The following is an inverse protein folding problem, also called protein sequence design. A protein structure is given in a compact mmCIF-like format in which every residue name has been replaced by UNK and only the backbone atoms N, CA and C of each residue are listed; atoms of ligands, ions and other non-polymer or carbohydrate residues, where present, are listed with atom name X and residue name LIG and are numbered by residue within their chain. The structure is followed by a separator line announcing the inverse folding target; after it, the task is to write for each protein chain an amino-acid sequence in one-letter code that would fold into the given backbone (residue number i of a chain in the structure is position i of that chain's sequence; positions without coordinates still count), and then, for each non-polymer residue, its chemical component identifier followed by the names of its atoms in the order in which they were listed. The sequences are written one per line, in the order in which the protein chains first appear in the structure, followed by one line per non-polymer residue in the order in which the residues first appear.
data_IF_581874789167
#
_entry.id   IF_581874789167
#
_cell.length_a   1.000
_cell.length_b   1.000
_cell.length_c   1.000
_cell.angle_alpha   90.00
_cell.angle_beta   90.00
_cell.angle_gamma   90.00
#
_symmetry.space_group_name_H-M   'P 1'
#
loop_
_entity.id
_entity.type
_entity.pdbx_description
1 polymer ?
#
# COMPACT_ATOMS: atom_id res chain seq x y z
N UNK A 1 21.28 -29.72 7.71
CA UNK A 1 22.10 -28.33 8.41
C UNK A 1 21.80 -27.03 7.49
N UNK A 2 21.66 -27.29 6.24
CA UNK A 2 21.99 -26.17 5.19
C UNK A 2 20.16 -25.88 5.05
N UNK A 3 19.40 -26.28 5.27
CA UNK A 3 18.08 -25.84 5.46
C UNK A 3 17.87 -25.19 6.56
N UNK A 4 17.90 -25.41 7.26
CA UNK A 4 17.46 -24.45 8.92
C UNK A 4 18.15 -23.69 8.76
N UNK A 5 19.64 -23.38 8.28
CA UNK A 5 20.06 -22.03 7.88
C UNK A 5 18.93 -20.93 7.06
N UNK A 6 18.85 -21.81 6.05
CA UNK A 6 17.75 -21.14 5.13
C UNK A 6 16.75 -20.87 5.56
N UNK A 7 15.91 -20.89 6.07
CA UNK A 7 14.97 -20.69 7.29
C UNK A 7 14.98 -19.58 7.86
N UNK A 8 16.43 -20.27 8.65
CA UNK A 8 16.73 -18.43 9.73
C UNK A 8 17.03 -17.23 8.51
N UNK A 9 18.31 -17.52 7.73
CA UNK A 9 17.99 -16.31 7.00
C UNK A 9 16.48 -15.88 6.02
N UNK A 10 15.34 -16.30 5.99
CA UNK A 10 14.38 -15.76 5.29
C UNK A 10 14.01 -15.27 6.78
N UNK A 11 13.80 -15.73 7.70
CA UNK A 11 13.40 -15.33 9.12
C UNK A 11 13.62 -13.77 8.67
N UNK A 12 15.21 -13.76 9.35
CA UNK A 12 15.97 -12.48 9.10
C UNK A 12 15.65 -11.49 8.06
N UNK A 13 15.35 -12.03 7.35
CA UNK A 13 15.08 -11.02 5.34
C UNK A 13 13.77 -10.40 6.13
N UNK A 14 13.21 -11.59 6.33
CA UNK A 14 11.47 -10.98 6.84
C UNK A 14 11.72 -10.10 7.73
N UNK A 15 12.22 -10.17 9.13
CA UNK A 15 12.13 -9.31 10.09
C UNK A 15 12.93 -7.94 9.51
N UNK A 16 13.74 -7.92 8.68
CA UNK A 16 14.59 -6.83 8.17
C UNK A 16 13.33 -6.14 7.36
N UNK A 17 12.89 -6.28 6.60
CA UNK A 17 11.71 -5.96 6.09
C UNK A 17 10.41 -5.31 6.88
N UNK A 18 10.26 -5.99 7.83
CA UNK A 18 9.48 -5.57 8.49
C UNK A 18 10.15 -4.00 9.41
N UNK A 19 11.12 -4.01 9.72
CA UNK A 19 11.62 -2.67 10.38
C UNK A 19 11.96 -1.53 9.23
N UNK A 20 12.09 -1.83 7.97
CA UNK A 20 11.71 -1.20 7.08
C UNK A 20 10.92 -0.35 6.99
N UNK A 21 9.68 -0.67 6.63
CA UNK A 21 8.00 -0.39 6.99
C UNK A 21 7.88 -0.03 7.93
N UNK A 22 8.51 -0.22 9.36
CA UNK A 22 8.42 0.13 10.84
C UNK A 22 8.71 1.66 10.55
N UNK A 23 10.08 1.53 10.24
CA UNK A 23 10.97 2.96 9.44
C UNK A 23 10.05 3.70 9.16
N UNK A 24 9.70 3.93 7.91
CA UNK A 24 9.06 4.49 6.61
C UNK A 24 7.68 4.82 7.10
N UNK A 25 6.96 4.12 8.16
CA UNK A 25 5.70 4.57 9.12
C UNK A 25 6.22 5.39 10.05
N UNK A 26 6.88 6.06 10.88
CA UNK A 26 7.60 6.78 11.65
C UNK A 26 7.94 7.91 10.84
N UNK A 27 8.77 7.67 10.04
CA UNK A 27 9.42 8.80 9.34
C UNK A 27 8.70 9.39 8.45
N UNK A 28 7.42 9.35 7.72
CA UNK A 28 6.23 10.01 7.37
C UNK A 28 4.24 9.87 8.79
N UNK A 29 5.01 9.67 9.92
CA UNK A 29 3.67 9.86 10.77
C UNK A 29 3.20 11.08 10.78
N UNK A 30 4.17 12.23 10.14
CA UNK A 30 3.40 13.37 10.21
C UNK A 30 2.95 14.11 8.65
N UNK A 31 3.29 13.22 7.75
CA UNK A 31 2.85 13.42 6.46
C UNK A 31 1.46 13.45 5.91
N UNK A 32 0.88 14.42 5.65
CA UNK A 32 -0.81 14.39 5.19
C UNK A 32 -0.83 13.15 4.62
N UNK A 33 -1.93 12.84 4.35
CA UNK A 33 -2.54 11.60 3.61
C UNK A 33 -1.72 10.33 3.26
N UNK A 34 -0.75 10.67 4.09
CA UNK A 34 0.24 9.15 4.31
C UNK A 34 -1.04 8.35 5.21
N UNK A 35 -0.38 7.01 4.30
CA UNK A 35 -1.44 6.09 5.04
C UNK A 35 0.09 4.36 5.55
N UNK A 36 -0.55 4.16 7.05
CA UNK A 36 0.45 3.87 7.54
C UNK A 36 0.31 1.76 6.54
N UNK A 37 1.80 1.65 6.32
CA UNK A 37 1.78 -0.05 5.76
C UNK A 37 2.39 -1.24 6.75
N UNK A 38 2.02 -1.78 6.42
CA UNK A 38 2.16 -3.34 7.01
C UNK A 38 2.74 -4.57 6.43
N UNK A 39 3.33 -5.08 6.65
CA UNK A 39 4.02 -6.42 6.08
C UNK A 39 3.14 -7.57 6.31
N UNK A 40 2.44 -8.58 5.28
CA UNK A 40 1.92 -9.32 5.67
C UNK A 40 3.06 -10.82 5.42
N UNK A 41 3.37 -11.72 6.33
CA UNK A 41 3.65 -12.62 5.85
C UNK A 41 2.78 -14.12 5.95
N UNK A 42 3.94 -14.97 5.11
CA UNK A 42 3.23 -16.04 4.60
C UNK A 42 3.75 -17.08 4.82
N UNK A 43 3.53 -18.65 5.41
CA UNK A 43 4.62 -19.35 5.32
C UNK A 43 4.95 -20.16 4.12
N UNK A 44 6.30 -20.20 3.13
CA UNK A 44 6.90 -20.94 2.62
C UNK A 44 5.81 -22.15 2.31
N UNK A 45 5.92 -22.79 1.35
CA UNK A 45 5.54 -23.92 0.23
C UNK A 45 6.06 -24.57 0.86
N UNK A 46 4.97 -25.68 1.65
CA UNK A 46 5.79 -27.16 2.04
C UNK A 46 6.15 -28.53 0.99
N UNK A 47 7.16 -28.43 0.90
CA UNK A 47 7.49 -29.58 0.04
C UNK A 47 7.62 -31.19 0.81
N UNK A 48 6.87 -32.27 0.08
CA UNK A 48 6.51 -33.32 0.71
C UNK A 48 8.34 -34.22 0.97
N UNK A 49 9.03 -34.55 1.37
CA UNK A 49 9.31 -35.80 2.20
C UNK A 49 9.78 -36.63 2.83
N UNK A 50 9.79 -37.90 2.07
CA UNK A 50 9.66 -38.84 3.10
C UNK A 50 8.11 -39.37 3.56
N UNK A 51 6.97 -38.87 3.50
CA UNK A 51 5.74 -38.80 3.54
C UNK A 51 5.01 -37.90 4.89
N UNK A 52 6.20 -36.68 4.86
CA UNK A 52 6.04 -35.95 5.73
C UNK A 52 6.10 -34.55 5.21
N UNK A 53 4.98 -33.61 5.56
CA UNK A 53 5.17 -32.22 4.87
C UNK A 53 6.04 -31.13 5.71
N UNK A 54 7.22 -30.77 5.16
CA UNK A 54 8.07 -29.86 5.90
C UNK A 54 8.48 -28.44 5.58
N UNK A 55 8.05 -27.44 6.43
CA UNK A 55 7.85 -26.16 6.13
C UNK A 55 8.80 -25.70 5.71
N UNK A 56 9.19 -24.92 4.56
CA UNK A 56 10.39 -23.54 4.20
C UNK A 56 10.22 -22.54 5.13
N UNK A 57 10.22 -21.72 5.71
CA UNK A 57 10.44 -20.76 6.95
C UNK A 57 9.23 -19.86 6.42
N UNK A 58 8.94 -18.71 6.28
CA UNK A 58 8.19 -17.52 6.11
C UNK A 58 9.06 -16.72 4.94
N UNK A 59 7.72 -16.10 4.22
CA UNK A 59 8.02 -14.98 3.52
C UNK A 59 7.02 -13.80 3.03
N UNK A 60 7.79 -12.38 3.30
CA UNK A 60 7.00 -11.45 2.85
C UNK A 60 5.96 -11.36 1.78
N UNK A 61 4.96 -11.65 1.67
CA UNK A 61 3.77 -11.52 0.06
C UNK A 61 3.83 -9.78 0.08
N UNK A 62 3.19 -9.39 0.85
CA UNK A 62 2.94 -8.26 0.29
C UNK A 62 3.40 -7.25 1.78
N UNK A 63 2.98 -5.39 1.34
CA UNK A 63 2.63 -4.44 1.88
C UNK A 63 1.64 -3.99 2.07
N UNK A 64 0.30 -4.16 2.77
CA UNK A 64 -0.77 -3.62 2.55
C UNK A 64 -0.53 -2.30 3.54
N UNK A 65 -1.69 -1.21 2.44
CA UNK A 65 -1.77 0.29 3.63
C UNK A 65 -3.33 0.08 4.33
N UNK A 66 -2.93 1.01 5.50
CA UNK A 66 -4.12 0.79 6.13
C UNK A 66 -5.04 2.17 5.69
N UNK A 67 -6.22 1.86 4.69
CA UNK A 67 -6.72 3.41 3.97
C UNK A 67 -8.40 2.36 4.22
N UNK A 68 -9.11 3.95 4.19
CA UNK A 68 -10.52 3.48 3.99
C UNK A 68 -10.95 3.42 2.54
N UNK A 69 -11.04 2.39 2.33
CA UNK A 69 -11.30 1.97 0.06
C UNK A 69 -12.86 2.89 0.29
N UNK A 70 -13.85 2.97 1.07
CA UNK A 70 -14.84 3.39 0.74
C UNK A 70 -14.78 5.50 1.08
N UNK A 71 -14.42 5.78 1.88
CA UNK A 71 -13.70 7.19 1.58
C UNK A 71 -13.09 7.46 1.12
N UNK A 72 -12.17 6.78 0.08
CA UNK A 72 -11.30 7.31 -0.85
C UNK A 72 -12.09 6.89 -1.92
N UNK A 73 -13.23 6.45 -2.27
CA UNK A 73 -13.53 5.97 -2.84
C UNK A 73 -14.55 7.41 -3.20
N UNK A 74 -15.33 7.61 -2.55
CA UNK A 74 -15.84 8.64 -2.28
C UNK A 74 -15.34 10.13 -2.79
N UNK A 75 -14.27 10.32 -1.80
CA UNK A 75 -13.35 11.72 -2.06
C UNK A 75 -13.13 11.66 -3.66
N UNK A 76 -12.35 10.67 -4.00
CA UNK A 76 -12.49 10.35 -5.70
C UNK A 76 -13.34 10.96 -6.74
N UNK A 77 -14.86 10.50 -5.95
CA UNK A 77 -16.02 10.55 -6.65
C UNK A 77 -16.70 12.31 -6.53
N UNK A 78 -16.13 12.68 -5.53
CA UNK A 78 -17.00 14.40 -4.90
C UNK A 78 -15.43 15.23 -5.91
N UNK A 79 -14.33 15.05 -5.65
CA UNK A 79 -13.43 15.73 -6.09
C UNK A 79 -13.25 15.73 -7.89
N UNK A 80 -13.92 14.29 -8.30
CA UNK A 80 -14.17 14.47 -9.83
C UNK A 80 -15.34 15.62 -9.99
N UNK A 81 -16.54 15.12 -9.45
CA UNK A 81 -17.25 16.07 -9.49
C UNK A 81 -16.95 17.70 -9.40
N UNK A 82 -16.43 18.38 -8.17
CA UNK A 82 -15.74 19.26 -8.26
C UNK A 82 -14.87 19.98 -9.04
N UNK A 83 -14.33 19.20 -9.74
CA UNK A 83 -13.33 19.27 -11.08
C UNK A 83 -14.41 19.90 -12.00
N UNK A 84 -14.98 18.69 -12.27
CA UNK A 84 -15.98 19.75 -13.63
C UNK A 84 -16.51 20.77 -13.28
N UNK A 85 -17.50 20.86 -12.32
CA UNK A 85 -18.07 22.41 -12.09
C UNK A 85 -17.04 23.30 -12.26
N UNK A 86 -15.55 22.96 -11.16
CA UNK A 86 -15.15 24.51 -11.49
C UNK A 86 -14.12 24.47 -13.03
N UNK A 87 -13.87 23.42 -14.01
CA UNK A 87 -13.98 23.50 -15.24
C UNK A 87 -15.83 24.30 -16.11
N UNK A 88 -16.36 23.95 -15.69
CA UNK A 88 -17.68 24.56 -16.47
C UNK A 88 -18.02 26.26 -15.93
N UNK A 89 -17.50 26.39 -14.97
CA UNK A 89 -17.24 27.63 -14.22
C UNK A 89 -16.30 28.55 -15.26
N UNK A 90 -15.20 27.94 -15.29
CA UNK A 90 -14.25 28.63 -15.59
C UNK A 90 -14.52 28.83 -17.77
N UNK A 91 -15.11 27.63 -17.95
CA UNK A 91 -15.69 28.37 -19.58
C UNK A 91 -17.13 29.61 -19.69
N UNK A 92 -17.72 29.26 -17.94
CA UNK A 92 -18.80 30.70 -18.24
C UNK A 92 -18.03 31.81 -18.41
N UNK A 93 -17.15 32.03 -17.57
CA UNK A 93 -16.48 33.02 -17.09
C UNK A 93 -15.87 33.74 -18.48
N UNK A 94 -15.14 32.52 -19.61
CA UNK A 94 -14.75 32.50 -20.63
C UNK A 94 -15.63 33.37 -21.70
N UNK A 95 -16.82 32.44 -21.82
CA UNK A 95 -18.00 33.35 -22.53
C UNK A 95 -18.51 34.67 -21.99
N UNK A 96 -18.24 35.29 -20.91
CA UNK A 96 -18.75 36.33 -19.99
C UNK A 96 -17.81 37.24 -20.93
N UNK A 97 -16.53 36.96 -20.58
CA UNK A 97 -15.46 37.73 -21.16
C UNK A 97 -15.31 38.26 -22.78
N UNK A 98 -15.76 37.19 -23.40
CA UNK A 98 -15.53 37.18 -24.88
C UNK A 98 -17.01 38.12 -25.42
N UNK A 99 -18.18 38.04 -24.77
CA UNK A 99 -18.93 38.84 -25.07
C UNK A 99 -19.45 39.82 -24.77
N UNK A 100 -18.30 40.63 -23.75
CA UNK A 100 -17.77 42.17 -23.81
C UNK A 100 -18.43 42.37 -22.29
N UNK A 101 -18.97 41.72 -21.24
CA UNK A 101 -18.94 42.22 -19.80
C UNK A 101 -17.92 41.29 -18.80
#
# INVERSE_FOLDING_TARGET
MIRSLEIGKRALLASQRGLDVTSNNIANVNTPGYARQAITLRPGESIPVGGTMLGMGVLVTTIRQFRDQLIERDLRTYTATQSYYQQSQAIFQRIEAALGE
#
